data_IF_463796945708
#
_entry.id   IF_463796945708
#
_cell.length_a   1.000
_cell.length_b   1.000
_cell.length_c   1.000
_cell.angle_alpha   90.00
_cell.angle_beta   90.00
_cell.angle_gamma   90.00
#
_symmetry.space_group_name_H-M   'P 1'
#
loop_
_entity.id
_entity.type
_entity.pdbx_description
1 polymer ?
#
# COMPACT_ATOMS: atom_id res chain seq x y z
N UNK A 1 63.07 -29.43 -44.97
CA UNK A 1 62.81 -29.50 -43.63
C UNK A 1 62.62 -27.79 -42.66
N UNK A 2 61.42 -27.94 -41.53
CA UNK A 2 61.24 -26.65 -40.85
C UNK A 2 59.80 -25.69 -41.62
N UNK A 3 58.51 -26.60 -41.62
CA UNK A 3 57.45 -25.52 -41.85
C UNK A 3 57.56 -24.85 -40.30
N UNK A 4 57.33 -23.36 -40.65
CA UNK A 4 57.17 -22.41 -39.39
C UNK A 4 55.17 -22.92 -39.47
N UNK A 5 54.99 -23.18 -37.81
CA UNK A 5 54.00 -23.11 -37.19
C UNK A 5 52.88 -21.67 -37.03
N UNK A 6 52.61 -21.01 -37.91
CA UNK A 6 51.92 -20.11 -37.21
C UNK A 6 50.70 -20.33 -36.86
N UNK A 7 50.28 -20.53 -34.92
CA UNK A 7 49.35 -20.91 -34.73
C UNK A 7 48.70 -19.59 -34.73
N UNK A 8 47.01 -19.83 -35.05
CA UNK A 8 46.35 -18.05 -35.18
C UNK A 8 45.87 -17.83 -33.55
N UNK A 9 46.11 -16.63 -33.35
CA UNK A 9 45.21 -15.99 -32.39
C UNK A 9 44.27 -16.53 -31.55
N UNK A 10 44.00 -17.10 -30.11
CA UNK A 10 42.93 -17.24 -29.80
C UNK A 10 41.84 -15.71 -29.84
N UNK A 11 40.51 -15.45 -30.82
CA UNK A 11 39.67 -14.64 -30.83
C UNK A 11 38.84 -14.52 -29.11
N UNK A 12 39.16 -13.06 -28.62
CA UNK A 12 38.59 -12.47 -27.70
C UNK A 12 37.47 -13.07 -26.80
N UNK A 13 36.99 -13.39 -25.85
CA UNK A 13 35.74 -13.70 -25.57
C UNK A 13 34.69 -12.79 -25.19
N UNK A 14 35.45 -11.47 -26.12
CA UNK A 14 34.46 -10.24 -25.81
C UNK A 14 33.01 -10.33 -26.85
N UNK A 15 32.37 -10.85 -27.15
CA UNK A 15 31.13 -10.97 -28.09
C UNK A 15 30.09 -11.75 -26.69
N UNK A 16 30.69 -12.44 -26.24
CA UNK A 16 30.08 -13.46 -25.22
C UNK A 16 29.36 -12.73 -23.91
N UNK A 17 29.39 -11.51 -23.80
CA UNK A 17 29.38 -10.72 -22.34
C UNK A 17 28.20 -9.84 -22.98
N UNK A 18 28.78 -9.52 -24.07
CA UNK A 18 27.43 -8.21 -24.55
C UNK A 18 25.95 -8.51 -24.87
N UNK A 19 26.18 -9.69 -25.23
CA UNK A 19 24.73 -10.43 -24.85
C UNK A 19 23.88 -10.56 -23.76
N UNK A 20 24.63 -10.84 -22.25
CA UNK A 20 23.74 -11.16 -21.40
C UNK A 20 24.20 -9.46 -20.51
N UNK A 21 25.18 -8.68 -20.63
CA UNK A 21 25.22 -7.58 -19.94
C UNK A 21 23.71 -6.87 -20.31
N UNK A 22 23.18 -7.02 -21.40
CA UNK A 22 22.21 -6.32 -22.31
C UNK A 22 20.81 -6.60 -21.26
N UNK A 23 20.87 -7.70 -20.94
CA UNK A 23 19.43 -8.21 -20.06
C UNK A 23 19.71 -7.60 -19.00
N UNK A 24 20.98 -7.35 -17.95
CA UNK A 24 20.88 -6.97 -16.50
C UNK A 24 20.33 -5.69 -17.05
N UNK A 25 20.84 -4.57 -17.34
CA UNK A 25 20.62 -3.46 -17.52
C UNK A 25 18.84 -2.87 -18.00
N UNK A 26 18.37 -4.20 -18.61
CA UNK A 26 16.79 -3.62 -18.93
C UNK A 26 16.08 -4.30 -17.91
N UNK A 27 16.53 -5.39 -16.79
CA UNK A 27 15.96 -5.74 -15.99
C UNK A 27 15.85 -4.95 -14.65
N UNK A 28 17.09 -4.38 -14.32
CA UNK A 28 17.56 -3.20 -13.67
C UNK A 28 16.85 -1.85 -13.88
N UNK A 29 16.61 -1.36 -15.05
CA UNK A 29 15.96 -0.44 -15.10
C UNK A 29 13.95 -0.69 -15.04
N UNK A 30 13.82 -1.63 -15.76
CA UNK A 30 12.07 -2.48 -15.01
C UNK A 30 12.02 -2.30 -13.94
N UNK A 31 12.92 -2.75 -12.71
CA UNK A 31 12.88 -3.22 -11.28
C UNK A 31 13.04 -1.62 -10.87
N UNK A 32 13.86 -0.46 -11.30
CA UNK A 32 13.69 0.81 -10.90
C UNK A 32 12.34 1.60 -11.14
N UNK A 33 12.07 1.37 -12.02
CA UNK A 33 10.65 1.72 -12.64
C UNK A 33 9.78 1.16 -11.81
N UNK A 34 9.43 0.29 -11.53
CA UNK A 34 8.40 -0.57 -11.03
C UNK A 34 8.26 -0.08 -9.16
N UNK A 35 9.58 -0.03 -8.78
CA UNK A 35 9.95 0.89 -7.33
C UNK A 35 9.75 2.17 -7.56
N UNK A 36 9.89 2.71 -8.20
CA UNK A 36 9.38 4.30 -8.30
C UNK A 36 8.13 4.56 -8.62
N UNK A 37 7.18 3.37 -9.42
CA UNK A 37 5.75 3.66 -9.60
C UNK A 37 4.99 3.56 -8.17
N UNK A 38 5.97 1.95 -7.49
CA UNK A 38 5.30 1.70 -6.56
C UNK A 38 5.05 3.28 -5.22
N UNK A 39 7.29 3.25 -4.99
CA UNK A 39 6.93 4.70 -4.17
C UNK A 39 6.12 5.70 -4.18
N UNK A 40 6.10 6.25 -5.31
CA UNK A 40 5.07 7.20 -5.85
C UNK A 40 3.36 7.08 -5.50
N UNK A 41 3.17 5.80 -5.96
CA UNK A 41 1.28 5.38 -5.29
C UNK A 41 1.54 5.14 -4.07
N UNK A 42 2.21 5.17 -3.28
CA UNK A 42 1.98 5.10 -1.95
C UNK A 42 2.13 6.30 -1.30
N UNK A 43 2.69 7.19 -2.34
CA UNK A 43 2.83 8.58 -1.13
C UNK A 43 1.32 9.78 -0.72
N UNK A 44 0.11 8.95 -1.60
CA UNK A 44 -1.32 9.48 -1.41
C UNK A 44 -1.65 9.02 -0.03
N UNK A 45 -1.09 7.49 0.24
CA UNK A 45 -1.45 7.31 1.53
C UNK A 45 -1.31 7.66 2.65
N UNK A 46 -0.40 8.34 2.45
CA UNK A 46 0.29 9.04 4.13
C UNK A 46 -0.41 10.58 4.38
N UNK A 47 -1.11 10.85 2.98
CA UNK A 47 -2.08 12.03 2.93
C UNK A 47 -3.54 12.00 3.93
N UNK A 48 -3.59 11.28 5.16
CA UNK A 48 -4.80 11.13 5.29
C UNK A 48 -5.48 12.59 6.12
N UNK A 49 -6.97 12.58 5.62
CA UNK A 49 -7.18 14.32 6.13
C UNK A 49 -7.43 13.63 7.40
N UNK A 50 -6.70 15.13 8.56
CA UNK A 50 -6.97 14.83 9.70
C UNK A 50 -8.40 15.18 10.39
N UNK A 51 -8.88 14.29 11.32
CA UNK A 51 -9.90 13.75 11.77
C UNK A 51 -10.12 15.09 12.37
N UNK A 52 -12.16 15.55 12.02
CA UNK A 52 -12.49 16.76 12.94
C UNK A 52 -12.55 16.35 14.20
N UNK A 53 -12.45 17.06 15.15
CA UNK A 53 -13.19 17.24 16.78
C UNK A 53 -14.31 17.34 16.79
N UNK A 54 -14.25 16.87 18.28
CA UNK A 54 -15.80 16.69 19.01
C UNK A 54 -16.83 17.92 18.73
N UNK A 55 -16.12 19.49 18.63
CA UNK A 55 -16.69 20.34 18.57
C UNK A 55 -16.64 21.11 17.21
N UNK A 56 -16.37 20.00 16.10
CA UNK A 56 -16.72 20.85 14.86
C UNK A 56 -17.77 21.19 14.45
N UNK A 57 -17.98 22.06 13.18
CA UNK A 57 -19.55 22.62 13.03
C UNK A 57 -20.37 21.49 12.74
N UNK A 58 -21.31 21.14 13.30
CA UNK A 58 -22.75 20.88 13.17
C UNK A 58 -23.07 20.25 11.88
N UNK A 59 -23.19 20.97 11.22
CA UNK A 59 -22.87 20.56 9.48
C UNK A 59 -21.74 19.98 8.64
N UNK A 60 -20.66 19.37 9.64
CA UNK A 60 -19.95 18.47 9.14
C UNK A 60 -20.03 17.52 9.63
N UNK A 61 -19.34 16.49 9.02
CA UNK A 61 -19.08 15.00 9.80
C UNK A 61 -17.94 15.56 10.78
N UNK A 62 -17.64 14.88 12.13
CA UNK A 62 -16.90 14.91 12.90
C UNK A 62 -16.31 13.17 13.37
N UNK A 63 -15.45 13.10 13.31
CA UNK A 63 -14.57 11.47 13.58
C UNK A 63 -14.98 11.79 15.05
N UNK A 64 -14.44 13.12 15.88
CA UNK A 64 -14.59 12.92 16.94
C UNK A 64 -15.73 12.58 18.06
N UNK A 65 -16.85 13.24 17.33
CA UNK A 65 -18.04 12.65 17.50
C UNK A 65 -18.61 10.94 17.10
N UNK A 66 -18.43 10.46 16.26
CA UNK A 66 -18.44 9.15 16.05
C UNK A 66 -17.87 8.52 16.80
N UNK A 67 -16.57 8.58 17.10
CA UNK A 67 -15.98 8.06 18.36
C UNK A 67 -16.60 7.53 19.75
N UNK A 68 -17.21 8.29 19.64
CA UNK A 68 -17.75 8.45 21.25
C UNK A 68 -19.24 7.63 21.27
N UNK A 69 -19.99 7.37 19.64
CA UNK A 69 -20.85 6.61 19.66
C UNK A 69 -20.42 5.28 19.29
N UNK A 70 -19.54 5.06 18.51
CA UNK A 70 -18.49 3.85 18.10
C UNK A 70 -17.72 3.27 19.21
N UNK A 71 -17.67 4.00 21.12
CA UNK A 71 -17.39 3.64 22.31
C UNK A 71 -18.58 2.75 22.54
N UNK A 72 -19.58 3.00 22.00
CA UNK A 72 -21.05 2.47 22.73
C UNK A 72 -21.44 1.07 22.13
N UNK A 73 -21.54 1.43 20.86
CA UNK A 73 -21.61 0.06 19.75
C UNK A 73 -20.71 -0.89 19.73
N UNK A 74 -19.14 -0.56 19.59
CA UNK A 74 -17.94 -1.23 19.60
C UNK A 74 -17.75 -1.95 20.65
N UNK A 75 -18.63 -1.75 22.10
CA UNK A 75 -17.87 -2.58 23.32
C UNK A 75 -17.79 -3.72 23.55
N UNK A 76 -18.63 -4.40 22.80
CA UNK A 76 -19.01 -6.02 23.04
C UNK A 76 -19.10 -6.73 21.65
N UNK A 77 -19.22 -7.69 21.10
CA UNK A 77 -19.16 -7.91 20.22
C UNK A 77 -20.94 -8.23 19.82
N UNK A 78 -22.24 -8.00 19.36
CA UNK A 78 -23.04 -8.22 19.18
C UNK A 78 -24.18 -8.63 18.21
N UNK A 79 -24.10 -9.94 17.76
CA UNK A 79 -25.00 -10.98 17.02
C UNK A 79 -26.06 -10.56 17.23
N UNK A 80 -26.74 -10.67 15.94
CA UNK A 80 -28.26 -10.42 15.38
C UNK A 80 -29.13 -11.06 16.37
N UNK A 81 -29.85 -10.71 17.15
CA UNK A 81 -30.81 -11.11 18.08
C UNK A 81 -30.33 -11.26 19.49
N UNK A 82 -28.99 -11.05 19.47
CA UNK A 82 -28.54 -10.88 21.36
C UNK A 82 -29.30 -9.61 22.09
N UNK A 83 -28.92 -9.61 22.95
CA UNK A 83 -29.58 -8.64 24.71
C UNK A 83 -28.55 -7.35 23.61
N UNK A 84 -27.33 -7.78 23.61
CA UNK A 84 -26.32 -6.35 23.38
C UNK A 84 -26.58 -5.53 21.93
N UNK A 85 -26.97 -6.50 20.98
CA UNK A 85 -27.41 -6.16 19.85
C UNK A 85 -28.94 -5.09 19.82
N UNK A 86 -29.57 -5.35 20.94
CA UNK A 86 -30.99 -4.74 21.22
C UNK A 86 -30.74 -3.90 22.12
N UNK A 87 -29.54 -3.64 22.57
CA UNK A 87 -29.13 -2.36 23.55
C UNK A 87 -28.86 -1.61 22.33
N UNK A 88 -27.65 -2.27 21.52
CA UNK A 88 -26.96 -0.51 21.02
C UNK A 88 -28.21 -0.57 19.76
N UNK A 89 -29.21 -0.78 19.49
CA UNK A 89 -30.41 -0.63 18.27
C UNK A 89 -31.40 0.85 19.71
N UNK A 90 -31.19 0.23 20.76
CA UNK A 90 -32.19 0.79 21.46
C UNK A 90 -31.35 2.43 21.68
N UNK A 91 -29.83 2.53 21.94
CA UNK A 91 -29.72 3.83 21.88
C UNK A 91 -29.52 4.38 20.41
N UNK A 92 -28.94 3.47 19.43
CA UNK A 92 -29.11 4.44 18.37
C UNK A 92 -30.15 5.58 17.80
N UNK A 93 -31.69 4.28 18.44
CA UNK A 93 -33.17 5.64 18.16
C UNK A 93 -32.70 6.37 18.90
N UNK A 94 -32.65 6.11 20.13
CA UNK A 94 -32.70 7.92 21.08
C UNK A 94 -31.92 8.53 20.37
N UNK A 95 -30.61 8.07 20.06
CA UNK A 95 -29.73 9.41 19.45
C UNK A 95 -29.95 10.08 17.82
N UNK A 96 -31.32 9.45 17.28
CA UNK A 96 -31.93 9.82 15.80
C UNK A 96 -32.53 10.81 16.52
N UNK A 97 -33.71 10.28 17.73
CA UNK A 97 -34.65 11.44 18.08
C UNK A 97 -34.55 12.02 19.03
N UNK A 98 -33.17 12.64 19.57
CA UNK A 98 -32.52 13.50 20.11
C UNK A 98 -31.86 14.87 19.19
#
# INVERSE_FOLDING_TARGET
MANTMTRPAVGTQAGVQSWAQSNLLARSSLLATLLLATWLGMWPLLATPAALPVDAPAGSFSAGRALQDLAVVAAQPHPIGSPRNAAVRDYLVAQIEA
#
